data_IF_608690665843
#
_entry.id   IF_608690665843
#
_cell.length_a   1.000
_cell.length_b   1.000
_cell.length_c   1.000
_cell.angle_alpha   90.00
_cell.angle_beta   90.00
_cell.angle_gamma   90.00
#
_symmetry.space_group_name_H-M   'P 1'
#
loop_
_entity.id
_entity.type
_entity.pdbx_description
1 polymer ?
#
# COMPACT_ATOMS: atom_id res chain seq x y z
N UNK A 1 20.60 0.02 -9.36
CA UNK A 1 20.65 -1.23 -10.08
C UNK A 1 19.76 -2.31 -9.98
N UNK A 2 19.69 -3.12 -11.41
CA UNK A 2 18.58 -4.01 -11.60
C UNK A 2 18.85 -5.18 -10.52
N UNK A 3 17.57 -6.13 -9.01
CA UNK A 3 18.00 -7.16 -9.14
C UNK A 3 17.73 -8.61 -9.55
N UNK A 4 18.86 -9.34 -9.55
CA UNK A 4 19.16 -10.39 -10.06
C UNK A 4 18.62 -11.97 -9.48
N UNK A 5 18.52 -11.69 -8.21
CA UNK A 5 17.94 -12.69 -7.54
C UNK A 5 16.75 -12.43 -6.72
N UNK A 6 16.04 -13.11 -5.99
CA UNK A 6 14.82 -12.60 -5.29
C UNK A 6 14.80 -12.51 -3.96
N UNK A 7 15.85 -12.45 -3.40
CA UNK A 7 16.56 -11.91 -2.31
C UNK A 7 16.95 -10.79 -2.19
N UNK A 8 17.62 -9.60 -3.38
CA UNK A 8 18.02 -9.53 -3.40
C UNK A 8 16.85 -8.01 -3.97
N UNK A 9 16.18 -8.98 -4.77
CA UNK A 9 14.79 -8.25 -4.68
C UNK A 9 13.63 -7.65 -3.30
N UNK A 10 13.41 -9.00 -2.50
CA UNK A 10 12.68 -8.83 -1.51
C UNK A 10 13.63 -7.32 -0.45
N UNK A 11 14.64 -7.50 -0.65
CA UNK A 11 15.28 -6.40 0.45
C UNK A 11 14.81 -4.93 -0.23
N UNK A 12 15.01 -4.85 -1.51
CA UNK A 12 14.37 -3.62 -1.91
C UNK A 12 13.20 -2.96 -1.98
N UNK A 13 12.20 -4.23 -2.51
CA UNK A 13 10.90 -4.21 -2.66
C UNK A 13 10.39 -3.76 -1.19
N UNK A 14 11.06 -4.66 0.24
CA UNK A 14 10.94 -4.20 1.49
C UNK A 14 11.27 -2.49 1.77
N UNK A 15 12.61 -2.14 1.67
CA UNK A 15 12.81 -0.56 1.45
C UNK A 15 11.85 0.45 0.51
N UNK A 16 11.69 0.20 -0.18
CA UNK A 16 10.52 1.06 -1.38
C UNK A 16 9.41 0.92 -0.37
N UNK A 17 8.84 -0.10 -0.46
CA UNK A 17 7.59 -0.45 0.14
C UNK A 17 7.53 0.65 1.98
N UNK A 18 8.43 0.71 2.78
CA UNK A 18 8.18 1.81 3.77
C UNK A 18 8.54 2.90 3.80
N UNK A 19 9.10 3.24 2.52
CA UNK A 19 9.32 4.81 1.97
C UNK A 19 7.75 5.44 1.28
N UNK A 20 6.80 4.17 0.73
CA UNK A 20 5.83 4.30 0.13
C UNK A 20 4.69 4.53 1.34
N UNK A 21 5.09 3.75 1.69
CA UNK A 21 4.25 3.72 3.79
C UNK A 21 4.26 4.99 4.31
N UNK A 22 5.68 5.67 4.17
CA UNK A 22 5.80 7.20 4.76
C UNK A 22 4.98 8.05 3.59
N UNK A 23 4.95 8.13 2.75
CA UNK A 23 4.36 8.85 1.89
C UNK A 23 2.78 9.03 1.68
N UNK A 24 2.12 7.44 1.52
CA UNK A 24 0.87 7.63 1.81
C UNK A 24 0.32 7.75 2.88
N UNK A 25 0.85 7.43 4.17
CA UNK A 25 0.06 7.73 5.24
C UNK A 25 -0.51 8.95 5.30
N UNK A 26 0.20 10.27 5.06
CA UNK A 26 -0.18 11.55 5.42
C UNK A 26 -1.86 11.65 4.51
N UNK A 27 -1.75 11.00 2.95
CA UNK A 27 -2.86 11.01 2.69
C UNK A 27 -4.06 10.11 2.88
N UNK A 28 -3.79 8.74 3.85
CA UNK A 28 -4.80 8.56 4.27
C UNK A 28 -5.18 9.17 5.26
N UNK A 29 -5.01 9.47 6.26
CA UNK A 29 -4.86 10.59 6.86
C UNK A 29 -6.12 11.84 6.30
N UNK A 30 -5.25 12.01 5.74
CA UNK A 30 -6.63 13.41 5.14
C UNK A 30 -7.61 12.63 4.40
N UNK A 31 -8.00 11.66 4.26
CA UNK A 31 -8.92 11.07 3.22
C UNK A 31 -10.21 10.50 4.29
N UNK A 32 -9.71 10.15 5.94
CA UNK A 32 -10.20 9.55 7.47
C UNK A 32 -10.92 11.15 7.60
N UNK A 33 -10.00 12.53 7.69
CA UNK A 33 -10.39 13.19 8.18
C UNK A 33 -11.69 13.90 7.43
N UNK A 34 -11.32 13.96 5.87
CA UNK A 34 -12.18 14.36 5.04
C UNK A 34 -13.55 13.46 4.98
N UNK A 35 -13.88 12.10 5.02
CA UNK A 35 -14.60 11.49 5.38
C UNK A 35 -15.71 11.56 6.89
N UNK A 36 -14.55 11.60 7.77
CA UNK A 36 -15.26 11.96 9.16
C UNK A 36 -15.95 13.19 8.86
N UNK A 37 -15.66 14.46 8.41
CA UNK A 37 -16.08 15.99 8.54
C UNK A 37 -17.19 15.94 7.32
N UNK A 38 -17.42 14.47 6.42
CA UNK A 38 -18.90 14.75 5.67
C UNK A 38 -20.19 14.54 5.83
N UNK A 39 -20.53 15.78 6.44
CA UNK A 39 -22.01 15.81 6.49
C UNK A 39 -23.23 14.79 5.64
N UNK A 40 -23.10 14.76 4.62
CA UNK A 40 -23.64 13.77 3.42
C UNK A 40 -23.90 11.98 3.87
N UNK A 41 -22.93 12.39 5.16
CA UNK A 41 -23.16 10.60 5.26
C UNK A 41 -23.40 10.35 6.55
N UNK A 42 -24.05 8.98 6.89
CA UNK A 42 -24.41 8.68 8.35
C UNK A 42 -23.18 7.79 8.57
N UNK A 43 -23.23 7.88 9.71
CA UNK A 43 -21.82 7.54 10.58
C UNK A 43 -21.24 6.18 10.34
N UNK A 44 -22.62 4.99 10.01
CA UNK A 44 -22.03 3.55 9.46
C UNK A 44 -21.39 3.75 7.85
N UNK A 45 -21.91 4.51 7.30
CA UNK A 45 -21.04 5.04 5.86
C UNK A 45 -19.99 5.47 5.80
N UNK A 46 -20.04 6.18 6.99
CA UNK A 46 -18.36 6.87 7.16
C UNK A 46 -17.24 5.72 8.11
N UNK A 47 -17.87 4.92 8.90
CA UNK A 47 -17.04 3.92 9.15
C UNK A 47 -16.89 2.94 7.78
N UNK A 48 -17.42 2.62 6.82
CA UNK A 48 -17.49 1.45 6.15
C UNK A 48 -16.12 2.39 4.98
N UNK A 49 -16.72 3.68 4.49
CA UNK A 49 -15.52 4.72 3.61
C UNK A 49 -14.17 4.46 4.43
N UNK A 50 -13.88 5.21 5.81
CA UNK A 50 -12.85 4.83 6.14
C UNK A 50 -12.19 3.35 6.11
N UNK A 51 -12.47 2.24 6.62
CA UNK A 51 -12.62 0.66 6.47
C UNK A 51 -12.02 0.53 4.87
N UNK A 52 -12.82 1.20 3.94
CA UNK A 52 -11.93 1.35 2.36
C UNK A 52 -10.78 1.70 2.20
N UNK A 53 -10.93 2.74 2.64
CA UNK A 53 -9.77 3.56 2.59
C UNK A 53 -8.65 3.04 3.33
N UNK A 54 -8.60 2.13 4.38
CA UNK A 54 -7.45 1.65 4.70
C UNK A 54 -7.30 0.40 4.43
N UNK A 55 -8.52 -0.10 3.78
CA UNK A 55 -8.00 -1.34 2.70
C UNK A 55 -7.27 -0.97 1.80
N UNK A 56 -7.47 0.06 1.24
CA UNK A 56 -6.67 0.81 -0.38
C UNK A 56 -4.99 0.50 0.10
N UNK A 57 -4.52 1.23 1.08
CA UNK A 57 -3.60 1.23 1.69
C UNK A 57 -3.04 0.06 2.25
N UNK A 58 -3.46 -0.68 2.66
CA UNK A 58 -2.87 -2.07 3.12
C UNK A 58 -2.46 -2.52 1.59
N UNK A 59 -3.34 -2.34 0.69
CA UNK A 59 -3.32 -3.55 -0.26
C UNK A 59 -2.03 -2.68 -1.01
N UNK A 60 -2.01 -1.29 -1.40
CA UNK A 60 -0.88 -0.92 -1.80
C UNK A 60 0.57 -1.19 -1.58
N UNK A 61 0.92 -1.43 0.15
CA UNK A 61 2.00 -1.40 0.49
C UNK A 61 2.49 -3.07 0.64
N UNK A 62 1.85 -4.62 0.40
CA UNK A 62 1.50 -5.29 0.42
C UNK A 62 3.13 -5.97 -0.41
N UNK A 63 4.28 -6.01 0.43
CA UNK A 63 5.85 -6.31 0.00
C UNK A 63 5.81 -7.85 -1.04
N UNK A 64 5.08 -9.09 -0.19
CA UNK A 64 4.88 -9.94 -1.40
C UNK A 64 3.99 -10.01 -2.46
N UNK A 65 2.90 -9.53 -2.97
CA UNK A 65 2.35 -9.41 -4.09
C UNK A 65 3.24 -8.47 -5.00
N UNK A 66 4.07 -7.49 -4.56
CA UNK A 66 4.42 -6.75 -5.47
C UNK A 66 6.11 -7.34 -5.58
N UNK A 67 6.83 -8.08 -4.83
CA UNK A 67 7.64 -8.96 -5.33
C UNK A 67 7.29 -10.46 -6.22
N UNK A 68 6.32 -11.04 -5.83
CA UNK A 68 5.52 -11.70 -7.19
C UNK A 68 5.67 -10.96 -8.72
N UNK A 69 4.76 -10.11 -8.38
CA UNK A 69 4.69 -9.80 -9.82
C UNK A 69 6.43 -9.13 -10.25
N UNK A 70 6.83 -8.31 -9.44
CA UNK A 70 7.92 -8.05 -10.21
C UNK A 70 9.12 -9.01 -10.48
N UNK A 71 9.42 -10.15 -9.89
CA UNK A 71 9.91 -11.59 -10.05
C UNK A 71 9.62 -12.32 -11.05
N UNK A 72 8.47 -12.05 -12.01
CA UNK A 72 7.75 -12.44 -12.61
C UNK A 72 8.34 -11.69 -13.81
N UNK A 73 7.59 -10.26 -13.67
CA UNK A 73 8.74 -9.30 -15.25
C UNK A 73 10.02 -9.45 -15.24
N UNK A 74 10.79 -10.04 -14.06
CA UNK A 74 11.84 -10.31 -14.07
C UNK A 74 12.83 -11.26 -14.34
N UNK A 75 11.83 -12.28 -14.59
CA UNK A 75 12.72 -13.71 -15.02
C UNK A 75 13.38 -14.29 -13.67
N UNK A 76 13.14 -13.94 -12.56
CA UNK A 76 13.57 -14.84 -11.35
C UNK A 76 13.06 -15.29 -10.73
N UNK A 77 14.26 -16.72 -10.44
CA UNK A 77 13.44 -18.17 -9.78
C UNK A 77 14.08 -17.83 -8.55
N UNK A 78 13.38 -18.80 -7.09
CA UNK A 78 13.38 -18.44 -6.34
C UNK A 78 14.56 -18.67 -5.54
#
# INVERSE_FOLDING_TARGET
MVPTRKEDLRKMVTQTTVEMYEELTPQLIGLIEKTKQNDSLTEAQKQDEISLHMLGYVKSCTNEIIIEVLAEILGLDD
#
